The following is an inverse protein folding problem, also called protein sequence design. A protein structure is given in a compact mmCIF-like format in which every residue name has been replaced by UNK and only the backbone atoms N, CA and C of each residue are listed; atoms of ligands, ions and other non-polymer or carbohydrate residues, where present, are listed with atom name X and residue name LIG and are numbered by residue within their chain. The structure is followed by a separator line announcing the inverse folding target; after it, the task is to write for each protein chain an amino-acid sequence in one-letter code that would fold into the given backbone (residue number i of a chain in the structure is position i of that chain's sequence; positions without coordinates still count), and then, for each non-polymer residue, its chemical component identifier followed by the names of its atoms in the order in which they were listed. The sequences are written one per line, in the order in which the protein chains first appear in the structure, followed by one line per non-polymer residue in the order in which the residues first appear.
data_IF_485911618155
#
_entry.id   IF_485911618155
#
_cell.length_a   1.000
_cell.length_b   1.000
_cell.length_c   1.000
_cell.angle_alpha   90.00
_cell.angle_beta   90.00
_cell.angle_gamma   90.00
#
_symmetry.space_group_name_H-M   'P 1'
#
loop_
_entity.id
_entity.type
_entity.pdbx_description
1 polymer ?
#
# COMPACT_ATOMS: atom_id res chain seq x y z
N UNK A 1 -22.30 -16.98 3.62
CA UNK A 1 -22.26 -15.64 3.37
C UNK A 1 -22.96 -14.74 4.19
N UNK A 2 -22.71 -13.75 5.13
CA UNK A 2 -23.49 -13.15 5.61
C UNK A 2 -23.80 -11.41 5.18
N UNK A 3 -23.41 -11.01 3.84
CA UNK A 3 -23.44 -9.91 2.79
C UNK A 3 -23.00 -10.78 1.54
N UNK A 4 -23.41 -9.28 0.61
CA UNK A 4 -23.37 -9.42 -0.63
C UNK A 4 -21.32 -9.30 -0.78
N UNK A 5 -21.07 -9.97 -2.18
CA UNK A 5 -19.48 -9.79 -2.80
C UNK A 5 -19.66 -9.19 -4.11
N UNK A 6 -18.66 -8.16 -3.84
CA UNK A 6 -18.54 -7.51 -5.55
C UNK A 6 -17.17 -7.59 -6.28
N UNK A 7 -17.23 -7.61 -7.09
CA UNK A 7 -16.07 -7.83 -7.64
C UNK A 7 -15.88 -7.04 -9.08
N UNK A 8 -15.13 -6.50 -9.21
CA UNK A 8 -14.87 -5.95 -10.13
C UNK A 8 -14.11 -6.25 -11.41
N UNK A 9 -14.56 -6.37 -12.23
CA UNK A 9 -14.40 -7.21 -13.67
C UNK A 9 -15.21 -6.60 -15.24
N UNK A 10 -14.71 -7.06 -16.02
CA UNK A 10 -15.77 -7.46 -16.98
C UNK A 10 -15.29 -8.94 -17.58
N UNK A 11 -15.85 -9.00 -18.83
CA UNK A 11 -15.57 -10.53 -19.39
C UNK A 11 -14.40 -10.85 -19.71
N UNK A 12 -13.56 -10.15 -20.74
CA UNK A 12 -12.37 -9.61 -20.89
C UNK A 12 -11.57 -10.07 -19.89
N UNK A 13 -11.53 -9.35 -18.71
CA UNK A 13 -11.02 -8.92 -17.33
C UNK A 13 -11.26 -10.80 -17.01
N UNK A 14 -12.33 -11.15 -16.58
CA UNK A 14 -12.47 -12.34 -16.27
C UNK A 14 -11.71 -14.06 -16.86
N UNK A 15 -11.67 -13.37 -17.53
CA UNK A 15 -10.78 -14.68 -18.48
C UNK A 15 -9.67 -14.65 -19.02
N UNK A 16 -9.26 -13.15 -18.71
CA UNK A 16 -7.49 -13.62 -18.96
C UNK A 16 -6.73 -13.68 -17.26
N UNK A 17 -8.10 -13.30 -16.17
CA UNK A 17 -7.44 -13.87 -14.62
C UNK A 17 -7.30 -15.32 -14.20
N UNK A 18 -6.69 -15.66 -14.61
CA UNK A 18 -7.13 -17.48 -14.54
C UNK A 18 -6.90 -18.15 -13.09
N UNK A 19 -7.04 -17.48 -11.41
CA UNK A 19 -6.98 -17.77 -10.61
C UNK A 19 -8.18 -17.85 -10.38
N UNK A 20 -9.34 -18.59 -10.11
CA UNK A 20 -10.24 -18.48 -9.50
C UNK A 20 -10.38 -19.17 -8.04
N UNK A 21 -9.35 -19.19 -7.49
CA UNK A 21 -9.41 -19.59 -6.15
C UNK A 21 -9.70 -17.51 -5.04
N UNK A 22 -9.05 -16.86 -5.79
CA UNK A 22 -9.67 -15.30 -5.54
C UNK A 22 -11.37 -14.87 -5.42
N UNK A 23 -11.69 -15.32 -5.90
CA UNK A 23 -13.67 -15.25 -6.25
C UNK A 23 -13.89 -16.27 -4.73
N UNK A 24 -13.53 -17.07 -5.07
CA UNK A 24 -13.76 -17.88 -3.55
C UNK A 24 -13.17 -17.33 -2.07
N UNK A 25 -12.06 -16.69 -2.49
CA UNK A 25 -11.63 -15.88 -0.71
C UNK A 25 -12.45 -14.86 -0.94
N UNK A 26 -13.10 -14.12 -1.80
CA UNK A 26 -13.79 -12.70 -1.34
C UNK A 26 -15.65 -13.67 -1.02
N UNK A 27 -16.06 -14.86 -1.15
CA UNK A 27 -17.15 -15.21 -1.01
C UNK A 27 -17.00 -15.73 0.73
N UNK A 28 -15.78 -16.34 0.91
CA UNK A 28 -15.07 -16.73 2.27
C UNK A 28 -15.47 -15.29 3.45
N UNK A 29 -14.46 -14.00 2.70
CA UNK A 29 -14.41 -13.08 3.25
C UNK A 29 -15.81 -12.43 3.73
N UNK A 30 -17.16 -12.64 2.96
CA UNK A 30 -18.33 -12.25 3.13
C UNK A 30 -19.21 -13.24 4.12
N UNK A 31 -18.17 -14.21 4.85
CA UNK A 31 -18.71 -14.44 5.94
C UNK A 31 -18.14 -13.99 7.60
N UNK A 32 -17.25 -12.97 7.92
CA UNK A 32 -16.75 -12.64 8.64
C UNK A 32 -17.78 -12.18 9.90
N UNK A 33 -17.75 -12.55 11.06
CA UNK A 33 -18.31 -11.73 11.83
C UNK A 33 -18.56 -10.24 12.49
N UNK A 34 -19.68 -10.06 12.41
CA UNK A 34 -20.00 -8.56 11.92
C UNK A 34 -19.59 -7.41 10.66
N UNK A 35 -19.11 -8.24 9.80
CA UNK A 35 -19.09 -7.19 8.61
C UNK A 35 -20.15 -6.41 8.35
N UNK A 36 -20.34 -5.74 7.32
CA UNK A 36 -21.26 -4.40 7.58
C UNK A 36 -20.87 -4.39 5.62
N UNK A 37 -21.89 -4.16 4.87
CA UNK A 37 -22.33 -3.58 3.66
C UNK A 37 -21.68 -4.60 3.14
N UNK A 38 -21.22 -4.64 2.04
CA UNK A 38 -20.25 -5.70 1.01
C UNK A 38 -19.33 -5.71 1.18
N UNK A 39 -18.68 -6.96 0.86
CA UNK A 39 -17.25 -7.20 1.05
C UNK A 39 -16.85 -7.26 -0.92
N UNK A 40 -15.73 -6.15 -0.92
CA UNK A 40 -15.25 -5.94 -2.33
C UNK A 40 -13.91 -6.67 -3.08
N UNK A 41 -13.89 -6.83 -3.83
CA UNK A 41 -13.02 -6.97 -4.43
C UNK A 41 -12.14 -6.39 -5.82
N UNK A 42 -11.19 -5.21 -5.25
CA UNK A 42 -10.76 -4.09 -7.15
C UNK A 42 -10.69 -4.83 -8.11
N UNK A 43 -10.10 -3.93 -8.95
CA UNK A 43 -9.89 -4.56 -10.28
C UNK A 43 -8.67 -5.69 -10.85
N UNK A 44 -7.95 -4.78 -9.43
CA UNK A 44 -6.47 -5.42 -9.17
C UNK A 44 -6.42 -7.02 -8.79
N UNK A 45 -7.66 -7.65 -8.19
CA UNK A 45 -7.85 -8.70 -7.47
C UNK A 45 -6.57 -10.28 -8.02
N UNK A 46 -6.49 -10.53 -6.86
CA UNK A 46 -6.12 -11.99 -6.84
C UNK A 46 -5.14 -12.88 -5.81
N UNK A 47 -5.13 -13.62 -5.78
CA UNK A 47 -5.02 -15.04 -4.57
C UNK A 47 -4.16 -14.54 -3.96
N UNK A 48 -4.58 -14.22 -2.20
CA UNK A 48 -3.97 -13.64 -1.35
C UNK A 48 -3.61 -14.78 -0.06
N UNK A 49 -3.39 -14.27 0.94
CA UNK A 49 -3.66 -15.31 1.92
C UNK A 49 -4.80 -14.84 3.14
N UNK A 50 -5.81 -16.06 3.11
CA UNK A 50 -7.29 -15.19 3.72
C UNK A 50 -7.89 -14.37 2.74
N UNK A 51 -7.74 -13.40 2.73
CA UNK A 51 -8.32 -12.29 1.93
C UNK A 51 -7.72 -12.44 0.23
N UNK A 52 -8.56 -12.06 -0.37
CA UNK A 52 -7.72 -11.55 -2.12
C UNK A 52 -7.08 -10.52 -1.37
N UNK A 53 -6.07 -10.68 -2.41
CA UNK A 53 -5.42 -9.03 -2.43
C UNK A 53 -6.16 -7.97 -3.66
N UNK A 54 -6.41 -6.94 -3.27
CA UNK A 54 -7.31 -6.19 -3.88
C UNK A 54 -8.55 -5.68 -3.20
N UNK A 55 -8.28 -6.85 -2.02
CA UNK A 55 -9.84 -7.34 -1.24
C UNK A 55 -10.12 -5.43 0.30
N UNK A 56 -11.46 -5.54 0.07
CA UNK A 56 -11.83 -4.25 0.96
C UNK A 56 -12.97 -5.34 1.56
N UNK A 57 -12.98 -5.00 3.25
CA UNK A 57 -14.01 -5.84 3.93
C UNK A 57 -13.87 -4.65 5.21
N UNK A 58 -15.50 -4.27 5.44
CA UNK A 58 -15.82 -3.51 6.73
C UNK A 58 -16.33 -4.38 7.77
N UNK A 59 -16.07 -4.29 8.97
CA UNK A 59 -16.77 -5.04 10.43
C UNK A 59 -17.09 -3.68 11.25
N UNK A 60 -18.57 -3.77 11.78
CA UNK A 60 -18.66 -2.76 13.18
C UNK A 60 -18.07 -3.59 14.39
N UNK A 61 -17.45 -2.46 14.38
CA UNK A 61 -16.79 -2.18 15.69
C UNK A 61 -17.63 -2.63 16.88
N UNK A 62 -19.18 -1.95 16.98
CA UNK A 62 -20.18 -2.48 18.11
C UNK A 62 -20.41 -3.46 17.94
N UNK A 63 -20.19 -4.20 16.97
CA UNK A 63 -21.34 -5.57 16.81
C UNK A 63 -20.91 -6.91 17.70
N UNK A 64 -21.75 -7.18 18.46
CA UNK A 64 -22.15 -7.52 19.83
C UNK A 64 -21.11 -7.50 21.06
N UNK A 65 -20.97 -8.02 22.16
CA UNK A 65 -20.37 -7.56 23.31
C UNK A 65 -19.32 -7.50 23.19
N UNK A 66 -17.88 -7.82 21.93
CA UNK A 66 -16.35 -7.93 21.45
C UNK A 66 -16.39 -7.58 20.69
N UNK A 67 -17.20 -6.90 19.49
CA UNK A 67 -17.00 -5.95 18.60
C UNK A 67 -16.66 -7.35 17.25
N UNK A 68 -17.01 -6.52 16.12
CA UNK A 68 -16.57 -7.24 14.80
C UNK A 68 -15.53 -7.96 14.26
N UNK A 69 -15.04 -8.14 13.44
CA UNK A 69 -13.62 -9.18 13.68
C UNK A 69 -12.50 -8.46 12.82
N UNK A 70 -11.62 -8.38 13.76
CA UNK A 70 -10.06 -7.85 12.45
C UNK A 70 -9.10 -9.05 12.24
N UNK A 71 -8.91 -9.16 11.03
CA UNK A 71 -7.95 -10.06 10.54
C UNK A 71 -6.47 -9.49 9.92
N UNK A 72 -5.53 -10.51 10.94
CA UNK A 72 -4.00 -9.91 9.86
C UNK A 72 -4.29 -10.52 8.68
N UNK A 73 -5.20 -11.28 8.22
CA UNK A 73 -5.17 -11.87 6.71
C UNK A 73 -5.36 -10.94 5.76
N UNK A 74 -6.22 -10.00 6.34
CA UNK A 74 -7.21 -8.89 5.95
C UNK A 74 -6.59 -7.39 5.42
N UNK A 75 -5.23 -7.55 6.03
CA UNK A 75 -4.25 -6.27 6.37
C UNK A 75 -3.27 -6.52 5.37
N UNK A 76 -2.44 -8.40 5.77
CA UNK A 76 -1.35 -8.74 4.62
C UNK A 76 -0.15 -8.48 5.58
N UNK A 77 0.75 -8.86 4.99
CA UNK A 77 2.18 -9.12 6.50
C UNK A 77 2.97 -8.17 6.09
N UNK A 78 3.05 -7.44 4.85
CA UNK A 78 4.29 -5.65 4.98
C UNK A 78 3.00 -4.88 5.38
N UNK A 79 2.35 -4.61 6.77
CA UNK A 79 1.94 -3.53 7.10
C UNK A 79 2.38 -2.44 7.01
N UNK A 80 1.14 -1.18 6.42
CA UNK A 80 1.18 -0.24 5.56
C UNK A 80 2.04 -0.03 4.62
N UNK A 81 2.46 -1.09 3.52
CA UNK A 81 3.02 -1.14 2.79
C UNK A 81 2.12 -0.33 1.89
N UNK A 82 2.66 0.84 1.10
CA UNK A 82 1.97 2.27 0.44
C UNK A 82 3.35 2.98 -0.54
N UNK A 83 2.07 3.85 -0.77
CA UNK A 83 3.19 4.52 -2.06
C UNK A 83 3.41 5.81 -1.71
N UNK A 84 4.39 6.61 -2.06
CA UNK A 84 4.47 8.29 -1.74
C UNK A 84 4.48 8.41 -3.22
N UNK A 85 4.38 9.59 -3.97
CA UNK A 85 4.54 10.70 -4.75
C UNK A 85 5.14 11.27 -4.75
N UNK A 86 5.93 11.76 -4.75
CA UNK A 86 7.08 13.13 -4.84
C UNK A 86 6.78 13.84 -5.90
N UNK A 87 6.85 15.06 -6.64
CA UNK A 87 6.92 15.94 -7.98
C UNK A 87 7.96 16.99 -7.32
N UNK A 88 8.77 17.49 -8.35
CA UNK A 88 9.56 17.91 -8.84
C UNK A 88 9.03 18.86 -9.82
N UNK A 89 10.05 20.47 -9.48
CA UNK A 89 9.81 21.62 -10.58
C UNK A 89 10.33 21.06 -12.13
N UNK A 90 11.54 20.07 -11.88
CA UNK A 90 12.17 19.59 -13.02
C UNK A 90 11.64 18.84 -13.84
N UNK A 91 12.40 19.18 -15.29
CA UNK A 91 11.46 18.21 -16.26
C UNK A 91 12.89 17.16 -17.22
N UNK A 92 12.44 16.41 -18.16
CA UNK A 92 13.14 15.32 -18.45
C UNK A 92 14.26 16.15 -18.90
N UNK A 93 14.67 17.52 -19.68
CA UNK A 93 15.97 18.23 -19.73
C UNK A 93 16.48 18.76 -19.08
N UNK A 94 15.60 18.73 -17.68
CA UNK A 94 16.86 19.13 -16.03
C UNK A 94 17.41 17.67 -15.67
N UNK A 95 17.34 16.44 -16.01
CA UNK A 95 18.06 15.41 -15.40
C UNK A 95 18.30 14.37 -16.32
N UNK A 96 19.79 13.89 -16.11
CA UNK A 96 20.17 13.13 -16.29
C UNK A 96 19.63 11.47 -15.93
N UNK A 97 18.46 10.61 -16.71
CA UNK A 97 17.86 9.71 -15.90
C UNK A 97 18.70 8.47 -14.99
N UNK A 98 20.02 8.12 -16.49
CA UNK A 98 20.72 7.02 -15.99
C UNK A 98 21.76 7.63 -15.01
N UNK A 99 22.21 8.67 -14.74
CA UNK A 99 23.31 9.44 -13.70
C UNK A 99 22.44 9.29 -12.37
N UNK A 100 20.93 9.19 -12.53
CA UNK A 100 20.61 10.00 -11.09
C UNK A 100 19.94 8.18 -10.54
N UNK A 101 19.59 7.63 -11.51
CA UNK A 101 19.62 6.30 -11.43
C UNK A 101 20.28 5.62 -10.24
N UNK A 102 21.49 5.69 -10.83
CA UNK A 102 22.95 5.26 -9.95
C UNK A 102 22.81 5.87 -8.66
N UNK A 103 23.22 7.36 -8.97
CA UNK A 103 23.04 7.57 -7.57
C UNK A 103 22.32 7.45 -6.66
N UNK A 104 20.87 7.32 -7.12
CA UNK A 104 19.98 6.55 -6.05
C UNK A 104 20.13 5.11 -5.64
N UNK A 105 20.37 4.38 -6.86
CA UNK A 105 20.92 2.67 -6.33
C UNK A 105 22.04 3.35 -4.92
N UNK A 106 22.80 3.51 -5.12
CA UNK A 106 23.69 3.85 -4.64
C UNK A 106 23.49 4.57 -3.04
N UNK A 107 22.59 5.31 -2.66
CA UNK A 107 22.17 6.01 -1.72
C UNK A 107 21.40 5.40 -0.90
N UNK A 108 20.11 4.41 -1.95
CA UNK A 108 19.01 3.93 -0.94
C UNK A 108 19.23 2.35 -0.76
N UNK A 109 19.35 1.99 0.09
CA UNK A 109 19.69 0.49 0.79
C UNK A 109 18.31 -0.01 0.77
N UNK A 110 18.02 -0.79 -0.83
CA UNK A 110 17.77 -2.17 -1.17
C UNK A 110 18.30 -3.70 -1.20
N UNK A 111 17.45 -4.56 -1.16
CA UNK A 111 17.64 -5.75 -0.92
C UNK A 111 16.59 -6.36 0.64
N UNK A 112 16.49 -7.75 0.45
CA UNK A 112 16.59 -8.13 1.68
C UNK A 112 17.30 -7.73 2.96
N UNK A 113 18.57 -6.91 2.75
CA UNK A 113 19.61 -7.08 3.81
C UNK A 113 18.88 -5.80 4.59
N UNK A 114 19.07 -5.34 5.77
CA UNK A 114 18.78 -4.38 6.52
C UNK A 114 20.60 -3.52 6.45
N UNK A 115 21.13 -3.41 5.62
CA UNK A 115 22.62 -2.79 6.03
C UNK A 115 22.25 -1.66 5.29
N UNK A 116 23.06 -0.68 5.83
CA UNK A 116 22.94 0.95 5.23
C UNK A 116 21.93 1.64 5.20
N UNK A 117 20.75 1.05 6.57
CA UNK A 117 19.43 1.48 7.39
C UNK A 117 20.21 2.86 8.06
N UNK A 118 19.07 3.35 8.92
CA UNK A 118 19.55 4.09 10.17
C UNK A 118 19.58 3.17 11.30
N UNK A 119 20.31 3.59 11.54
CA UNK A 119 20.35 2.83 13.62
C UNK A 119 19.66 3.68 14.37
N UNK A 120 18.74 3.13 14.75
CA UNK A 120 18.14 3.33 15.89
C UNK A 120 17.91 3.15 17.28
N UNK A 121 18.00 3.97 18.48
CA UNK A 121 18.54 3.28 19.91
C UNK A 121 16.92 3.28 20.06
N UNK A 122 16.48 2.54 21.27
CA UNK A 122 15.75 2.25 21.57
C UNK A 122 14.56 3.31 22.04
N UNK A 123 14.60 4.52 22.23
CA UNK A 123 14.22 5.53 22.47
C UNK A 123 13.55 5.67 21.48
N UNK A 124 14.45 5.97 19.93
CA UNK A 124 14.16 6.42 18.95
C UNK A 124 13.20 5.57 18.19
N UNK A 125 13.43 3.97 18.11
CA UNK A 125 12.01 3.19 17.92
C UNK A 125 10.84 3.29 18.56
N UNK A 126 11.20 3.68 19.91
CA UNK A 126 9.76 3.65 20.56
C UNK A 126 9.00 5.30 19.87
N UNK A 127 9.81 6.14 19.85
CA UNK A 127 9.07 7.36 19.30
C UNK A 127 8.38 6.94 17.87
N UNK A 128 9.43 6.81 17.01
CA UNK A 128 8.54 6.05 15.43
C UNK A 128 7.36 5.31 15.49
N UNK A 129 7.43 4.02 16.57
CA UNK A 129 6.28 3.34 16.65
C UNK A 129 5.19 4.55 17.08
N UNK A 130 5.41 5.49 17.78
CA UNK A 130 4.33 6.29 18.87
C UNK A 130 4.21 7.05 17.40
N UNK A 131 5.14 7.59 17.02
CA UNK A 131 4.59 9.21 15.82
C UNK A 131 4.48 9.28 14.53
N UNK A 132 5.14 8.02 14.11
CA UNK A 132 5.58 7.73 12.99
C UNK A 132 6.24 8.91 11.77
N UNK A 133 5.39 9.37 11.05
CA UNK A 133 6.29 10.50 10.44
C UNK A 133 7.16 11.54 11.08
N UNK A 134 5.87 11.79 11.73
CA UNK A 134 6.36 13.19 12.88
C UNK A 134 8.10 12.35 13.42
N UNK A 135 7.67 11.57 14.35
CA UNK A 135 9.11 11.00 14.71
C UNK A 135 10.20 11.35 13.87
N UNK A 136 10.39 10.56 12.43
CA UNK A 136 10.73 10.88 11.63
C UNK A 136 11.54 12.07 10.75
N UNK A 137 10.67 12.98 11.59
CA UNK A 137 10.95 14.71 10.90
C UNK A 137 11.71 15.07 12.19
N UNK A 138 11.73 15.33 13.29
CA UNK A 138 12.44 15.15 14.88
C UNK A 138 13.96 14.45 14.39
N UNK A 139 14.11 12.98 13.55
CA UNK A 139 15.49 12.66 14.03
C UNK A 139 15.89 13.34 12.55
N UNK A 140 15.53 14.40 12.13
CA UNK A 140 16.43 15.17 10.86
C UNK A 140 16.13 14.03 9.69
N UNK A 141 15.33 12.62 9.56
CA UNK A 141 14.74 11.81 8.40
C UNK A 141 13.76 12.31 7.69
N UNK A 142 12.91 13.66 7.97
CA UNK A 142 11.86 13.93 6.80
C UNK A 142 11.72 15.26 7.18
N UNK A 143 10.84 16.33 6.89
CA UNK A 143 10.40 18.02 6.75
C UNK A 143 8.52 18.09 6.93
N UNK A 144 8.85 18.85 8.13
CA UNK A 144 7.47 18.82 8.49
C UNK A 144 6.47 19.28 7.99
N UNK A 145 6.90 19.75 6.86
CA UNK A 145 5.60 20.36 5.69
C UNK A 145 5.20 19.51 4.79
N UNK A 146 5.65 17.99 5.03
CA UNK A 146 5.18 17.00 4.28
C UNK A 146 3.70 16.44 5.23
N UNK A 147 3.79 16.47 6.46
CA UNK A 147 2.64 15.76 6.72
C UNK A 147 1.50 16.17 6.62
N UNK A 148 1.28 17.00 6.26
CA UNK A 148 -0.11 17.20 5.55
C UNK A 148 -0.70 16.53 4.10
N UNK A 149 0.72 16.05 3.50
CA UNK A 149 0.29 15.38 2.36
C UNK A 149 0.47 13.35 3.08
N UNK A 150 0.59 13.47 3.58
CA UNK A 150 0.48 11.97 4.24
C UNK A 150 -0.69 11.37 4.71
N UNK A 151 -1.34 10.31 4.55
CA UNK A 151 -2.32 9.77 5.12
C UNK A 151 -2.16 9.63 6.69
N UNK A 152 -3.53 9.98 6.92
CA UNK A 152 -3.66 9.97 8.99
C UNK A 152 -2.66 11.12 8.92
N UNK A 153 -1.92 12.16 8.45
CA UNK A 153 -0.49 13.07 8.43
C UNK A 153 0.68 12.37 9.07
N UNK A 154 0.37 11.19 8.45
CA UNK A 154 1.64 9.85 8.83
C UNK A 154 1.55 9.31 10.74
N UNK A 155 0.49 9.19 11.05
CA UNK A 155 0.54 9.04 12.26
C UNK A 155 -1.15 8.28 12.42
N UNK A 156 -1.12 6.93 13.54
CA UNK A 156 -1.85 6.10 13.48
C UNK A 156 -1.79 5.66 15.56
N UNK A 157 -3.14 6.24 15.61
CA UNK A 157 -2.84 5.91 17.14
C UNK A 157 -2.88 4.57 17.45
N UNK A 158 -1.62 5.06 18.56
CA UNK A 158 -1.22 3.36 18.94
C UNK A 158 -1.06 3.78 20.57
N UNK A 159 -1.41 2.94 21.56
CA UNK A 159 -1.41 3.26 23.11
C UNK A 159 -0.30 2.44 23.43
N UNK A 160 -0.51 0.91 23.55
CA UNK A 160 0.52 0.05 24.17
C UNK A 160 1.89 -0.03 23.21
N UNK A 161 2.06 0.02 21.98
CA UNK A 161 3.05 -0.25 21.26
C UNK A 161 3.58 -1.64 21.06
N UNK A 162 2.63 -2.81 21.57
CA UNK A 162 3.42 -3.75 22.37
C UNK A 162 3.90 -4.63 21.13
N UNK A 163 4.93 -4.52 20.90
CA UNK A 163 5.76 -5.12 19.10
C UNK A 163 6.67 -5.97 19.52
N UNK A 164 6.65 -6.76 19.59
CA UNK A 164 7.57 -8.36 19.87
C UNK A 164 9.07 -8.25 19.86
N UNK A 165 9.75 -8.10 20.49
CA UNK A 165 11.52 -8.11 20.25
C UNK A 165 12.09 -8.30 19.07
N UNK A 166 11.57 -9.76 18.51
CA UNK A 166 12.15 -10.30 17.27
C UNK A 166 11.07 -8.97 16.20
N UNK A 167 10.25 -8.43 16.37
CA UNK A 167 9.61 -7.35 15.08
C UNK A 167 10.81 -6.20 15.88
N UNK A 168 11.00 -5.35 16.42
CA UNK A 168 11.54 -4.38 17.27
C UNK A 168 13.03 -4.56 16.28
N UNK A 169 13.73 -5.79 16.42
CA UNK A 169 14.99 -6.27 16.01
C UNK A 169 15.27 -5.98 14.67
N UNK A 170 14.12 -6.33 14.06
CA UNK A 170 14.11 -6.65 12.58
C UNK A 170 13.86 -5.18 12.38
N UNK A 171 13.42 -4.32 12.75
CA UNK A 171 13.08 -2.81 12.33
C UNK A 171 14.27 -1.60 12.85
N UNK A 172 15.17 -2.13 13.83
CA UNK A 172 15.83 -1.45 14.46
C UNK A 172 17.33 -0.86 13.71
N UNK A 173 17.16 -1.47 12.82
CA UNK A 173 18.51 -1.24 11.63
C UNK A 173 18.19 -1.19 10.20
N UNK A 174 16.40 -0.97 9.98
CA UNK A 174 15.94 -0.76 8.77
C UNK A 174 15.03 0.27 7.75
N UNK A 175 15.08 1.05 9.11
CA UNK A 175 14.60 2.55 8.17
C UNK A 175 14.95 3.63 7.33
N UNK A 176 14.67 3.85 6.19
CA UNK A 176 15.09 4.11 5.31
C UNK A 176 15.68 3.27 4.61
N UNK A 177 15.06 2.24 4.15
CA UNK A 177 15.49 1.20 3.38
C UNK A 177 14.87 0.98 2.77
N UNK A 178 14.93 0.14 1.70
CA UNK A 178 13.43 0.15 0.06
C UNK A 178 13.31 -1.23 0.31
N UNK A 179 14.13 -2.49 0.63
CA UNK A 179 13.19 -3.30 0.48
C UNK A 179 13.40 -4.45 -0.51
N UNK A 180 12.68 -5.84 -1.12
CA UNK A 180 12.34 -6.56 -1.43
C UNK A 180 11.13 -6.91 -2.37
N UNK A 181 10.66 -7.85 -3.29
CA UNK A 181 9.67 -7.87 -3.75
C UNK A 181 9.74 -7.06 -4.46
N UNK A 182 8.14 -6.33 -4.40
CA UNK A 182 7.35 -5.23 -5.28
C UNK A 182 7.99 -3.89 -4.86
N UNK A 183 9.01 -3.75 -4.22
CA UNK A 183 9.39 -2.59 -3.18
C UNK A 183 10.06 -1.74 -4.72
N UNK A 184 10.48 -0.62 -5.08
CA UNK A 184 11.26 -0.12 -5.72
C UNK A 184 11.23 1.78 -5.13
N UNK A 185 12.30 2.21 -5.74
CA UNK A 185 12.14 4.16 -5.95
C UNK A 185 12.07 3.55 -7.61
N UNK A 186 10.91 4.58 -7.78
CA UNK A 186 10.72 4.80 -9.55
C UNK A 186 10.47 6.33 -10.11
N UNK A 187 11.60 6.81 -10.75
CA UNK A 187 11.39 8.24 -11.54
C UNK A 187 10.73 7.86 -12.60
N UNK A 188 9.87 8.98 -12.73
CA UNK A 188 8.62 8.80 -13.68
C UNK A 188 8.40 10.19 -14.15
N UNK A 189 8.17 10.66 -15.51
CA UNK A 189 7.44 11.37 -16.16
C UNK A 189 5.75 11.65 -16.47
N UNK A 190 4.93 12.38 -16.02
CA UNK A 190 3.61 13.06 -16.52
C UNK A 190 4.03 13.24 -17.53
N UNK A 191 3.32 11.96 -18.53
CA UNK A 191 3.11 11.66 -19.77
C UNK A 191 2.03 12.36 -20.43
N UNK A 192 0.76 12.55 -19.24
CA UNK A 192 -0.56 13.05 -19.57
C UNK A 192 -1.55 13.16 -18.56
N UNK A 193 -2.37 14.54 -18.66
CA UNK A 193 -2.70 14.97 -18.04
C UNK A 193 -4.29 14.92 -18.03
N UNK A 194 -5.37 13.92 -17.72
CA UNK A 194 -6.84 13.91 -17.68
C UNK A 194 -7.70 14.70 -16.86
N UNK A 195 -7.59 15.12 -16.18
CA UNK A 195 -8.37 16.01 -14.71
C UNK A 195 -7.55 17.23 -14.56
N UNK A 196 -7.47 18.35 -15.29
CA UNK A 196 -6.65 19.06 -15.27
C UNK A 196 -7.05 19.63 -13.58
N UNK A 197 -7.80 19.68 -13.34
CA UNK A 197 -8.40 20.63 -12.06
C UNK A 197 -7.68 19.85 -10.80
N UNK A 198 -7.70 19.02 -11.06
CA UNK A 198 -7.29 18.20 -9.67
C UNK A 198 -5.44 17.50 -9.85
N UNK A 199 -5.31 17.65 -11.45
CA UNK A 199 -3.74 17.83 -11.44
C UNK A 199 -3.21 18.88 -10.97
N UNK A 200 -3.75 19.96 -11.06
CA UNK A 200 -2.97 21.37 -10.25
C UNK A 200 -3.25 21.69 -9.02
N UNK A 201 -4.17 21.22 -8.39
CA UNK A 201 -4.52 20.88 -7.30
C UNK A 201 -3.09 20.25 -6.47
N UNK A 202 -3.03 18.75 -7.28
CA UNK A 202 -1.90 18.09 -6.72
C UNK A 202 -0.10 18.34 -6.91
N UNK A 203 -0.34 19.63 -7.83
CA UNK A 203 1.07 19.74 -7.93
C UNK A 203 1.90 19.13 -9.27
N UNK A 204 0.73 18.67 -10.25
CA UNK A 204 1.15 17.49 -10.86
C UNK A 204 0.89 18.62 -12.63
N UNK A 205 1.94 18.65 -13.71
CA UNK A 205 1.88 19.30 -15.01
C UNK A 205 2.52 17.79 -15.62
N UNK A 206 1.95 17.99 -17.08
CA UNK A 206 2.88 17.45 -18.14
C UNK A 206 4.15 17.70 -18.47
N UNK A 207 4.82 16.64 -18.54
CA UNK A 207 6.52 16.54 -18.74
C UNK A 207 7.45 16.81 -17.56
N UNK A 208 6.60 16.53 -16.09
CA UNK A 208 7.17 17.06 -15.10
C UNK A 208 7.80 15.85 -14.88
N UNK A 209 9.72 15.73 -13.72
CA UNK A 209 9.41 14.60 -13.48
C UNK A 209 9.22 14.92 -12.03
N UNK A 210 8.98 13.14 -11.41
CA UNK A 210 8.20 12.75 -10.59
C UNK A 210 9.08 11.43 -9.50
N UNK A 211 8.77 11.31 -8.32
CA UNK A 211 9.62 9.96 -7.86
C UNK A 211 8.42 9.21 -7.30
N UNK A 212 8.70 8.27 -7.46
CA UNK A 212 7.56 7.57 -6.66
C UNK A 212 7.96 6.01 -5.51
N UNK A 213 7.89 6.28 -4.52
CA UNK A 213 8.20 5.28 -3.47
C UNK A 213 7.29 4.35 -2.94
N UNK A 214 8.04 2.86 -3.32
CA UNK A 214 6.76 1.81 -2.87
C UNK A 214 7.72 0.90 -2.11
N UNK A 215 7.01 1.00 -0.68
CA UNK A 215 7.22 0.69 0.75
C UNK A 215 6.81 0.00 1.71
N UNK A 216 7.11 -0.37 2.88
CA UNK A 216 6.31 -0.43 3.93
C UNK A 216 7.01 -0.37 5.43
N UNK A 217 6.56 -1.64 6.19
CA UNK A 217 7.14 -1.62 7.62
C UNK A 217 7.84 -2.66 7.77
N UNK A 218 8.83 -3.06 6.22
CA UNK A 218 9.68 -3.98 6.43
C UNK A 218 9.72 -4.90 7.10
N UNK A 219 10.72 -5.53 7.78
CA UNK A 219 10.61 -6.92 8.59
C UNK A 219 9.62 -6.98 9.82
N UNK A 220 9.63 -5.53 10.29
CA UNK A 220 8.76 -5.26 11.42
C UNK A 220 7.43 -5.72 11.11
N UNK A 221 7.07 -5.58 10.39
CA UNK A 221 5.30 -5.14 10.13
C UNK A 221 5.26 -6.95 9.55
N UNK A 222 6.09 -7.18 8.75
CA UNK A 222 5.70 -8.73 8.98
C UNK A 222 5.90 -9.41 9.79
N UNK A 223 6.59 -9.28 10.88
CA UNK A 223 6.90 -9.90 12.24
C UNK A 223 6.22 -9.68 13.23
N UNK A 224 5.01 -8.62 13.13
CA UNK A 224 3.95 -8.38 13.84
C UNK A 224 2.77 -9.17 13.31
N UNK A 225 2.73 -9.34 11.99
CA UNK A 225 1.43 -9.52 11.33
C UNK A 225 1.57 -11.49 11.64
N UNK A 226 3.03 -11.74 11.56
CA UNK A 226 3.34 -13.31 11.92
C UNK A 226 3.05 -13.65 13.28
N UNK A 227 3.42 -12.90 14.29
CA UNK A 227 3.08 -13.44 15.10
C UNK A 227 1.75 -13.21 15.81
N UNK A 228 1.04 -12.44 15.59
CA UNK A 228 -0.45 -11.68 15.76
C UNK A 228 -1.60 -13.46 15.06
N UNK A 229 -0.86 -13.53 13.64
CA UNK A 229 -1.76 -14.78 12.76
C UNK A 229 -1.37 -16.06 13.53
N UNK A 230 -0.43 -16.14 14.07
CA UNK A 230 0.21 -17.32 14.55
C UNK A 230 -0.94 -17.28 16.55
N UNK A 231 -1.15 -16.48 16.93
CA UNK A 231 -1.04 -16.29 18.33
C UNK A 231 -3.22 -16.46 18.10
N UNK A 232 -3.58 -15.94 16.71
CA UNK A 232 -5.45 -15.70 16.33
C UNK A 232 -5.55 -17.13 16.50
N UNK A 233 -4.60 -17.75 14.80
CA UNK A 233 -5.34 -19.18 14.37
C UNK A 233 -4.88 -20.42 15.69
N UNK A 234 -3.88 -20.28 16.80
CA UNK A 234 -3.96 -20.77 17.98
C UNK A 234 -5.33 -21.23 18.66
N UNK A 235 -6.53 -20.51 18.48
CA UNK A 235 -7.47 -20.24 19.00
C UNK A 235 -8.53 -20.80 18.07
N UNK A 236 -8.54 -21.60 16.81
CA UNK A 236 -9.03 -22.24 16.20
C UNK A 236 -8.67 -23.80 15.81
N UNK A 237 -9.69 -24.66 15.96
CA UNK A 237 -9.54 -25.80 15.99
C UNK A 237 -10.72 -26.10 14.70
N UNK A 238 -9.72 -27.21 13.87
CA UNK A 238 -10.70 -27.78 12.89
C UNK A 238 -11.70 -28.41 12.88
N UNK A 239 -12.87 -28.52 12.71
CA UNK A 239 -14.26 -29.38 12.95
C UNK A 239 -14.99 -29.58 11.77
N UNK A 240 -14.75 -30.67 10.96
CA UNK A 240 -14.91 -31.21 9.83
C UNK A 240 -14.14 -30.52 8.51
N UNK A 241 -15.24 -29.42 7.64
CA UNK A 241 -14.67 -28.68 6.97
C UNK A 241 -14.38 -27.65 7.26
N UNK A 242 -14.57 -26.94 8.60
CA UNK A 242 -14.27 -25.39 8.93
C UNK A 242 -13.59 -25.50 10.02
N UNK A 243 -12.79 -24.07 10.43
CA UNK A 243 -12.03 -23.90 11.54
C UNK A 243 -13.12 -23.32 12.79
N UNK A 244 -12.93 -23.69 13.68
CA UNK A 244 -14.05 -22.95 15.07
C UNK A 244 -13.17 -22.56 16.43
N UNK A 245 -13.56 -21.32 16.58
CA UNK A 245 -12.88 -20.71 17.68
C UNK A 245 -14.51 -20.69 18.59
N UNK A 246 -14.33 -21.80 20.04
CA UNK A 246 -14.87 -22.14 21.15
C UNK A 246 -15.19 -21.02 21.84
N UNK A 247 -13.90 -20.18 21.74
CA UNK A 247 -14.05 -18.70 22.71
C UNK A 247 -14.81 -17.33 22.07
N UNK A 248 -14.02 -17.69 20.65
CA UNK A 248 -15.21 -16.32 20.30
C UNK A 248 -16.31 -16.96 19.49
N UNK A 249 -16.88 -18.16 19.80
CA UNK A 249 -18.27 -18.69 18.92
C UNK A 249 -17.80 -18.08 17.06
N UNK A 250 -16.50 -17.97 16.41
CA UNK A 250 -16.18 -17.94 15.27
C UNK A 250 -16.30 -19.14 14.68
N UNK A 251 -16.66 -19.39 13.47
CA UNK A 251 -16.40 -20.48 12.57
C UNK A 251 -15.90 -19.69 11.01
N UNK A 252 -15.09 -20.73 10.35
CA UNK A 252 -14.14 -20.01 9.50
C UNK A 252 -14.10 -21.18 8.39
N UNK A 253 -14.06 -21.07 7.30
CA UNK A 253 -14.39 -21.56 6.10
C UNK A 253 -12.53 -22.01 5.37
N UNK A 254 -11.81 -21.08 5.98
CA UNK A 254 -10.10 -21.37 5.57
C UNK A 254 -9.64 -21.12 7.05
N UNK A 255 -8.74 -21.59 7.08
CA UNK A 255 -7.88 -21.14 8.71
C UNK A 255 -6.92 -19.97 8.03
N UNK A 256 -6.50 -19.22 7.36
CA UNK A 256 -5.91 -18.31 7.05
C UNK A 256 -6.65 -17.27 6.97
N UNK A 257 -8.26 -17.05 7.37
CA UNK A 257 -9.00 -16.18 7.54
C UNK A 257 -9.30 -15.71 9.02
N UNK A 258 -8.17 -16.54 9.34
CA UNK A 258 -7.93 -16.35 10.96
C UNK A 258 -8.26 -14.93 11.61
N UNK A 259 -9.31 -14.35 12.17
CA UNK A 259 -9.76 -13.12 13.02
C UNK A 259 -10.71 -13.28 14.17
N UNK A 260 -10.36 -12.60 15.04
CA UNK A 260 -10.47 -12.12 16.70
C UNK A 260 -11.55 -11.27 16.38
N UNK A 261 -12.68 -11.29 17.78
CA UNK A 261 -13.20 -9.90 17.78
C UNK A 261 -12.27 -8.50 17.93
N UNK A 262 -12.92 -7.43 17.75
CA UNK A 262 -12.00 -6.32 17.65
C UNK A 262 -11.63 -5.89 19.50
N UNK A 263 -12.61 -6.23 20.37
CA UNK A 263 -12.52 -6.04 21.93
C UNK A 263 -11.97 -7.22 22.29
N UNK A 264 -11.58 -7.99 22.02
CA UNK A 264 -10.78 -9.29 22.36
C UNK A 264 -9.71 -8.98 22.97
N UNK A 265 -9.05 -9.80 24.23
CA UNK A 265 -7.12 -9.45 24.35
C UNK A 265 -6.80 -9.63 23.02
N UNK A 266 -7.16 -10.68 21.59
CA UNK A 266 -6.10 -10.50 20.63
C UNK A 266 -6.07 -9.77 19.83
N UNK A 267 -8.02 -9.45 19.27
CA UNK A 267 -7.83 -8.17 18.54
C UNK A 267 -7.73 -7.21 18.91
N UNK A 268 -7.89 -6.68 19.89
CA UNK A 268 -7.38 -5.10 20.31
C UNK A 268 -5.40 -5.23 20.44
N UNK A 269 -5.09 -6.09 20.94
CA UNK A 269 -3.61 -6.34 20.66
C UNK A 269 -2.97 -6.36 19.48
N UNK A 270 -3.90 -7.11 18.58
CA UNK A 270 -3.01 -6.93 17.17
C UNK A 270 -3.43 -5.41 16.58
N UNK A 271 -4.71 -4.88 16.74
CA UNK A 271 -4.49 -3.20 16.06
C UNK A 271 -3.87 -2.47 16.81
N UNK A 272 -3.65 -2.73 17.34
CA UNK A 272 -2.47 -1.52 18.66
C UNK A 272 -0.91 -1.82 17.52
N UNK A 273 -0.50 -3.01 17.51
CA UNK A 273 1.00 -3.29 16.95
C UNK A 273 0.73 -2.85 15.56
N UNK A 274 -0.46 -3.57 14.93
CA UNK A 274 -0.51 -3.25 13.31
C UNK A 274 -0.28 -1.51 12.73
N UNK A 275 -1.28 -0.52 13.99
CA UNK A 275 -0.81 0.94 14.13
C UNK A 275 0.75 1.34 14.54
N UNK A 276 1.51 0.68 14.96
CA UNK A 276 2.72 1.02 15.49
C UNK A 276 3.56 0.50 14.21
N UNK A 277 3.07 -1.14 14.03
CA UNK A 277 3.44 -0.97 12.84
C UNK A 277 3.77 -0.47 11.22
N UNK A 278 2.07 0.61 11.24
CA UNK A 278 2.18 1.39 10.40
C UNK A 278 2.81 2.63 10.54
N UNK A 279 3.06 3.36 11.87
CA UNK A 279 3.88 4.30 12.21
C UNK A 279 5.08 4.08 11.43
N UNK A 280 5.59 2.75 11.68
CA UNK A 280 7.29 2.61 11.01
C UNK A 280 7.10 3.00 9.45
N UNK A 281 6.32 2.16 8.87
CA UNK A 281 6.18 2.45 7.42
C UNK A 281 5.93 3.86 6.91
N UNK A 282 5.49 4.77 7.66
CA UNK A 282 5.77 5.92 7.30
C UNK A 282 6.41 6.88 7.48
N UNK A 283 7.07 6.59 8.69
CA UNK A 283 8.79 6.92 8.99
C UNK A 283 9.20 6.46 8.49
N UNK A 284 9.72 5.29 7.38
CA UNK A 284 10.55 4.65 6.35
C UNK A 284 10.38 5.39 5.17
N UNK A 285 8.90 5.65 4.64
CA UNK A 285 8.68 6.51 3.17
C UNK A 285 9.24 7.97 3.75
N UNK A 286 8.99 8.47 4.70
CA UNK A 286 9.55 9.84 5.47
C UNK A 286 11.31 9.96 5.11
N UNK A 287 11.81 8.79 5.37
CA UNK A 287 13.02 8.75 5.41
C UNK A 287 13.81 8.63 3.72
N UNK A 288 12.86 7.60 3.34
CA UNK A 288 13.41 7.28 2.03
C UNK A 288 13.41 8.74 1.19
N UNK A 289 12.13 9.61 1.72
CA UNK A 289 11.95 10.80 0.86
C UNK A 289 12.97 11.77 1.34
N UNK A 290 13.75 11.99 1.84
CA UNK A 290 15.12 12.49 2.94
C UNK A 290 16.08 12.19 1.82
N UNK A 291 16.50 10.97 1.84
CA UNK A 291 17.68 10.50 0.80
C UNK A 291 17.42 10.68 -0.39
N UNK A 292 16.22 10.96 -1.11
CA UNK A 292 16.08 11.71 -2.61
C UNK A 292 16.41 13.08 -2.67
N UNK A 293 16.19 13.77 -1.42
CA UNK A 293 16.46 15.11 -1.48
C UNK A 293 17.85 15.36 -1.69
N UNK A 294 18.69 14.53 -0.42
CA UNK A 294 19.63 14.62 -0.59
C UNK A 294 20.49 14.52 -1.72
N UNK A 295 20.32 13.15 -2.49
CA UNK A 295 20.88 12.86 -3.56
C UNK A 295 20.82 13.38 -4.62
N UNK A 296 19.40 14.57 -5.13
CA UNK A 296 18.86 15.26 -6.17
C UNK A 296 19.71 16.59 -5.41
N UNK A 297 20.05 17.25 -4.56
CA UNK A 297 21.17 18.02 -3.79
C UNK A 297 22.34 18.03 -4.27
N UNK A 298 22.71 16.71 -4.15
CA UNK A 298 24.12 16.43 -4.22
C UNK A 298 24.80 16.58 -6.12
N UNK A 299 23.50 16.08 -6.43
CA UNK A 299 23.56 15.99 -8.62
C UNK A 299 23.26 17.48 -9.52
N UNK A 300 22.35 18.34 -8.34
CA UNK A 300 22.12 19.37 -9.30
C UNK A 300 21.90 20.48 -8.37
N UNK A 301 22.58 20.91 -7.35
CA UNK A 301 22.89 21.97 -5.68
C UNK A 301 21.80 21.88 -5.57
N UNK A 302 20.31 21.55 -6.27
CA UNK A 302 19.08 22.11 -5.27
C UNK A 302 18.39 20.37 -4.90
N UNK A 303 17.08 20.54 -4.29
CA UNK A 303 16.82 19.31 -4.23
C UNK A 303 15.51 19.50 -5.84
N UNK A 304 15.37 20.14 -6.46
CA UNK A 304 14.38 20.58 -7.34
C UNK A 304 12.88 21.00 -7.43
N UNK A 305 12.67 21.71 -6.24
CA UNK A 305 11.60 21.95 -5.61
C UNK A 305 10.49 20.92 -4.76
N UNK A 306 11.25 19.98 -4.45
CA UNK A 306 10.62 18.47 -4.40
C UNK A 306 9.44 18.84 -3.23
N UNK A 307 7.96 18.23 -3.85
CA UNK A 307 7.20 18.08 -2.79
C UNK A 307 6.91 16.74 -2.46
N UNK A 308 6.04 16.77 -1.50
CA UNK A 308 5.07 15.16 -1.29
C UNK A 308 4.29 15.41 -2.31
N UNK A 309 3.40 14.80 -3.46
CA UNK A 309 2.33 15.23 -3.60
C UNK A 309 0.81 14.24 -2.88
N UNK A 310 1.42 13.09 -2.28
CA UNK A 310 0.63 12.00 -1.36
C UNK A 310 1.53 11.26 -1.31
N UNK A 311 1.02 10.46 0.01
CA UNK A 311 1.44 8.98 0.83
C UNK A 311 0.21 8.90 1.01
N UNK A 312 0.16 7.07 0.56
CA UNK A 312 -0.98 6.30 1.05
C UNK A 312 -0.66 4.99 1.12
N UNK A 313 -1.35 4.13 2.12
CA UNK A 313 -1.34 2.70 2.60
C UNK A 313 -2.19 1.95 1.45
N UNK A 314 -1.62 0.54 1.34
CA UNK A 314 -2.88 0.16 0.67
C UNK A 314 -2.85 -1.69 1.37
N UNK A 315 -2.01 -2.05 2.52
CA UNK A 315 -2.12 -2.97 3.50
C UNK A 315 -2.90 -2.32 4.69
N UNK A 316 -3.83 -2.13 5.12
CA UNK A 316 -4.09 -1.56 6.59
C UNK A 316 -5.59 -1.82 6.91
N UNK A 317 -5.70 -1.52 8.38
CA UNK A 317 -7.17 -2.25 8.76
C UNK A 317 -7.23 -0.10 9.57
N UNK A 318 -8.26 -0.06 9.47
CA UNK A 318 -8.65 1.02 9.75
C UNK A 318 -10.02 1.71 10.34
N UNK A 319 -10.06 2.64 11.50
CA UNK A 319 -11.18 2.83 12.26
C UNK A 319 -12.08 4.27 11.78
N UNK A 320 -13.13 3.93 10.60
CA UNK A 320 -13.35 4.62 9.77
C UNK A 320 -14.87 4.97 10.18
N UNK A 321 -15.61 5.97 10.23
CA UNK A 321 -17.09 6.57 10.26
C UNK A 321 -17.66 6.48 9.02
N UNK A 322 -18.45 5.48 8.62
CA UNK A 322 -19.21 5.37 6.98
C UNK A 322 -20.74 5.30 7.19
N UNK A 323 -21.42 5.60 6.54
CA UNK A 323 -23.04 4.83 6.44
C UNK A 323 -23.46 4.04 5.50
N UNK A 324 -23.47 2.66 6.62
CA UNK A 324 -24.18 1.87 6.09
C UNK A 324 -25.87 1.39 5.67
N UNK A 325 -26.24 0.87 4.71
CA UNK A 325 -27.79 1.03 4.34
C UNK A 325 -28.40 2.31 4.97
N UNK A 326 -28.00 3.13 5.36
CA UNK A 326 -28.64 4.30 5.46
C UNK A 326 -28.18 4.72 7.13
N UNK A 327 -27.92 4.31 7.85
CA UNK A 327 -27.15 4.09 9.13
C UNK A 327 -25.98 4.21 9.31
N UNK A 328 -25.18 5.35 10.65
CA UNK A 328 -23.87 5.25 10.60
C UNK A 328 -23.11 3.89 11.36
N UNK A 329 -22.52 4.07 10.78
CA UNK A 329 -21.31 3.00 11.45
C UNK A 329 -19.62 3.66 11.68
N UNK A 330 -19.59 2.94 12.85
CA UNK A 330 -17.79 2.93 12.91
C UNK A 330 -17.13 1.93 12.94
N UNK A 331 -16.66 1.94 11.44
CA UNK A 331 -16.37 0.25 10.99
C UNK A 331 -14.80 0.17 11.20
N UNK A 332 -14.34 -1.45 11.16
CA UNK A 332 -12.80 -1.60 10.73
C UNK A 332 -12.90 -2.10 9.63
N UNK A 333 -12.22 -0.98 8.54
CA UNK A 333 -12.33 -1.19 7.59
C UNK A 333 -10.85 -1.94 7.03
N UNK A 334 -10.83 -3.25 6.59
CA UNK A 334 -9.68 -3.96 5.94
C UNK A 334 -9.43 -3.89 4.53
N UNK A 335 -8.31 -3.18 4.32
CA UNK A 335 -7.41 -3.12 2.77
C UNK A 335 -6.18 -3.82 2.48
N UNK A 336 -6.32 -4.61 1.81
CA UNK A 336 -5.52 -5.52 1.48
C UNK A 336 -4.79 -5.04 -0.31
N UNK A 337 -4.00 -4.72 -0.43
CA UNK A 337 -3.71 -4.10 -1.72
C UNK A 337 -5.10 -3.80 -2.15
N UNK A 338 -5.41 -2.26 -1.24
CA UNK A 338 -6.65 -1.69 -1.99
C UNK A 338 -6.37 -0.44 -1.04
N UNK A 339 -6.38 0.88 -1.66
CA UNK A 339 -6.02 1.86 -0.99
C UNK A 339 -7.36 2.91 -0.80
N UNK A 340 -7.65 3.75 0.17
CA UNK A 340 -8.62 4.85 0.65
C UNK A 340 -8.30 6.09 -0.37
N UNK A 341 -9.25 6.21 -0.99
CA UNK A 341 -10.25 7.40 -1.91
C UNK A 341 -10.85 8.25 -1.16
N UNK A 342 -10.84 8.98 -0.21
CA UNK A 342 -11.57 9.96 0.32
C UNK A 342 -12.44 10.89 -0.36
N UNK A 343 -13.77 11.55 -0.66
CA UNK A 343 -14.15 12.74 -0.89
C UNK A 343 -13.30 13.90 -0.85
N UNK A 344 -13.90 14.47 -1.84
CA UNK A 344 -12.75 16.39 -1.59
C UNK A 344 -13.81 17.31 -0.17
N UNK A 345 -14.79 16.64 0.10
CA UNK A 345 -15.46 17.55 1.33
C UNK A 345 -15.13 16.84 2.54
N UNK A 346 -13.88 15.59 2.62
CA UNK A 346 -13.54 14.77 3.73
C UNK A 346 -12.86 15.74 4.99
N UNK A 347 -12.90 15.92 5.96
CA UNK A 347 -12.53 16.68 7.10
C UNK A 347 -11.11 16.37 7.28
N UNK A 348 -10.38 15.18 6.94
CA UNK A 348 -9.34 14.60 7.05
C UNK A 348 -8.07 15.31 6.02
N UNK A 349 -8.90 15.75 4.80
CA UNK A 349 -7.94 16.16 3.93
C UNK A 349 -7.54 17.59 3.72
N UNK A 350 -5.97 18.04 3.51
CA UNK A 350 -5.56 19.16 3.68
C UNK A 350 -6.73 19.78 2.80
N UNK A 351 -6.26 21.10 2.60
CA UNK A 351 -6.98 22.26 2.26
C UNK A 351 -7.18 21.86 0.51
N UNK A 352 -5.52 21.63 0.17
CA UNK A 352 -5.34 21.37 -1.64
C UNK A 352 -5.71 20.41 -1.96
N UNK A 353 -6.63 19.30 -1.13
CA UNK A 353 -7.55 18.72 -1.88
C UNK A 353 -8.58 18.70 -2.01
N UNK A 354 -9.11 19.85 -1.13
CA UNK A 354 -10.54 19.97 -1.10
C UNK A 354 -10.87 19.93 -2.21
N UNK A 355 -12.40 19.95 -2.47
CA UNK A 355 -13.26 19.69 -3.83
C UNK A 355 -13.00 18.50 -5.01
N UNK A 356 -11.44 18.26 -4.83
CA UNK A 356 -11.03 17.25 -5.87
C UNK A 356 -11.45 15.83 -5.69
N UNK A 357 -10.64 15.58 -3.87
CA UNK A 357 -10.33 14.08 -3.60
C UNK A 357 -9.34 13.96 -3.26
N UNK A 358 -9.15 13.10 -2.55
CA UNK A 358 -7.71 12.61 -1.95
C UNK A 358 -7.41 11.43 -3.53
N UNK A 359 -5.80 11.63 -3.12
CA UNK A 359 -4.68 11.14 -4.00
C UNK A 359 -5.22 10.36 -3.82
N UNK A 360 -5.44 9.26 -5.08
CA UNK A 360 -5.26 7.71 -5.23
C UNK A 360 -3.86 7.18 -5.54
N UNK A 361 -2.75 6.58 -5.30
CA UNK A 361 -1.61 6.73 -6.27
C UNK A 361 -0.94 4.76 -6.86
N UNK A 362 -1.12 4.41 -7.75
CA UNK A 362 -1.34 3.38 -8.32
C UNK A 362 -0.46 3.09 -9.17
N UNK A 363 0.66 2.57 -8.86
CA UNK A 363 2.46 2.11 -8.91
C UNK A 363 1.51 1.05 -10.78
N UNK A 364 2.02 1.14 -11.47
CA UNK A 364 2.33 -0.31 -12.27
C UNK A 364 3.36 -1.27 -11.96
N UNK A 365 3.97 -1.76 -12.90
CA UNK A 365 5.28 -2.27 -12.99
C UNK A 365 6.50 -1.95 -13.60
N UNK A 366 7.53 -2.28 -13.27
CA UNK A 366 8.92 -1.34 -13.67
C UNK A 366 9.11 -1.56 -15.02
N UNK A 367 8.11 -1.75 -16.47
CA UNK A 367 8.40 -1.16 -17.35
C UNK A 367 7.00 -0.98 -18.39
N UNK A 368 6.01 -0.75 -17.12
CA UNK A 368 4.02 -0.18 -17.50
C UNK A 368 4.19 1.33 -16.90
N UNK A 369 3.24 1.88 -17.52
CA UNK A 369 2.41 3.43 -16.18
C UNK A 369 2.33 3.13 -15.32
N UNK A 370 2.53 4.23 -13.93
CA UNK A 370 1.94 4.46 -12.94
C UNK A 370 0.65 5.53 -13.29
N UNK A 371 -0.28 5.78 -12.41
CA UNK A 371 -1.02 6.68 -12.10
C UNK A 371 -1.50 7.54 -11.06
N UNK A 372 -1.90 8.53 -11.49
CA UNK A 372 -2.60 9.10 -9.86
C UNK A 372 -3.90 9.18 -10.37
N UNK A 373 -4.91 8.90 -9.35
CA UNK A 373 -6.21 8.91 -9.77
C UNK A 373 -6.84 10.23 -8.07
N UNK A 374 -8.03 10.23 -8.23
CA UNK A 374 -8.51 11.12 -7.19
C UNK A 374 -9.45 10.19 -6.67
N UNK A 375 -10.03 10.78 -5.40
CA UNK A 375 -11.62 10.00 -4.75
C UNK A 375 -12.63 11.15 -5.25
N UNK A 376 -13.88 10.66 -4.96
CA UNK A 376 -14.66 11.43 -5.74
C UNK A 376 -15.02 12.89 -4.63
N UNK A 377 -15.04 13.62 -5.88
CA UNK A 377 -15.44 15.17 -5.52
C UNK A 377 -16.03 15.59 -4.29
N UNK A 378 -16.70 14.67 -3.37
CA UNK A 378 -18.15 15.22 -2.33
C UNK A 378 -18.19 13.35 -2.31
N UNK A 379 -18.48 13.53 -0.84
CA UNK A 379 -19.02 12.01 -0.12
C UNK A 379 -17.70 10.69 -0.27
N UNK A 380 -18.56 9.67 0.30
CA UNK A 380 -17.50 8.44 -0.28
C UNK A 380 -17.82 7.80 -1.45
N UNK A 381 -17.48 6.58 -1.89
CA UNK A 381 -17.76 5.61 -2.86
C UNK A 381 -18.51 4.59 -1.90
N UNK A 382 -19.13 3.39 -2.90
CA UNK A 382 -19.48 2.39 -2.45
C UNK A 382 -18.54 1.58 -1.48
N UNK A 383 -17.27 1.67 -1.87
CA UNK A 383 -16.45 0.64 -1.34
C UNK A 383 -15.80 0.97 0.09
N UNK A 384 -16.79 1.52 1.02
CA UNK A 384 -15.97 2.38 1.88
C UNK A 384 -14.88 3.39 1.49
N UNK A 385 -15.36 4.31 0.73
CA UNK A 385 -14.35 5.11 0.04
C UNK A 385 -12.66 4.26 0.05
N UNK A 386 -12.94 3.53 -1.20
CA UNK A 386 -11.91 2.26 -1.30
C UNK A 386 -11.65 2.62 -2.63
N UNK A 387 -10.34 2.10 -2.98
CA UNK A 387 -10.20 2.18 -4.61
C UNK A 387 -9.00 1.11 -4.57
N UNK A 388 -8.49 0.87 -5.91
CA UNK A 388 -7.39 -0.32 -6.50
C UNK A 388 -5.33 0.16 -6.01
N UNK A 389 -4.87 -0.72 -5.98
CA UNK A 389 -3.43 -0.22 -5.25
C UNK A 389 -2.43 -0.75 -6.48
N UNK A 390 -2.65 -0.94 -7.57
CA UNK A 390 -1.75 -1.53 -8.34
C UNK A 390 -2.77 -2.09 -9.34
N UNK A 391 -1.31 -2.58 -10.55
CA UNK A 391 -1.56 -3.77 -11.56
C UNK A 391 -2.79 -4.57 -10.79
N UNK A 392 -2.14 -5.42 -9.92
CA UNK A 392 -2.30 -6.85 -9.57
C UNK A 392 -1.45 -7.97 -10.41
N UNK A 393 -1.58 -8.63 -9.47
CA UNK A 393 -0.17 -10.17 -10.22
C UNK A 393 -1.57 -10.66 -11.18
N UNK A 394 -1.32 -11.62 -12.38
CA UNK A 394 -1.76 -12.45 -13.34
C UNK A 394 -0.91 -13.52 -12.94
N UNK A 395 0.51 -13.62 -12.90
CA UNK A 395 1.49 -14.68 -12.71
C UNK A 395 1.81 -15.05 -11.28
N UNK A 396 2.00 -16.01 -10.92
CA UNK A 396 2.63 -16.46 -9.34
C UNK A 396 4.53 -16.12 -9.56
N UNK A 397 5.04 -15.85 -8.82
CA UNK A 397 6.34 -15.66 -8.51
C UNK A 397 7.05 -16.55 -9.17
N UNK A 398 6.77 -18.02 -8.81
CA UNK A 398 7.55 -19.05 -9.25
C UNK A 398 7.30 -19.26 -10.94
N UNK A 399 6.06 -18.81 -11.23
CA UNK A 399 5.68 -18.73 -13.10
C UNK A 399 6.70 -18.00 -13.53
N UNK A 400 6.77 -16.26 -13.16
CA UNK A 400 7.19 -15.71 -13.77
C UNK A 400 8.88 -15.86 -13.80
N UNK A 401 9.82 -16.18 -12.78
CA UNK A 401 10.90 -16.66 -13.05
C UNK A 401 11.47 -17.52 -13.94
N UNK A 402 10.32 -18.75 -14.16
CA UNK A 402 10.06 -19.53 -15.20
C UNK A 402 10.53 -19.11 -16.43
N UNK A 403 9.79 -17.87 -17.05
CA UNK A 403 9.16 -17.59 -18.21
C UNK A 403 9.94 -16.27 -18.70
N UNK A 404 10.55 -15.66 -17.43
CA UNK A 404 11.41 -14.36 -18.33
C UNK A 404 12.70 -14.78 -18.11
N UNK A 405 13.95 -14.36 -19.17
CA UNK A 405 15.15 -13.97 -19.09
C UNK A 405 15.46 -12.75 -18.13
N UNK A 406 15.69 -12.53 -17.26
CA UNK A 406 16.34 -11.04 -16.40
C UNK A 406 17.33 -10.23 -17.64
N UNK A 407 17.99 -10.87 -18.45
CA UNK A 407 19.37 -10.21 -19.12
C UNK A 407 17.97 -9.08 -20.37
N UNK A 408 17.64 -10.17 -20.97
CA UNK A 408 16.73 -9.94 -21.81
C UNK A 408 15.63 -8.70 -21.48
N UNK A 409 15.11 -8.97 -20.28
CA UNK A 409 14.49 -7.82 -20.20
C UNK A 409 14.94 -6.32 -19.55
N UNK A 410 16.54 -6.41 -18.80
CA UNK A 410 16.72 -5.00 -18.99
C UNK A 410 17.31 -4.25 -20.21
N UNK A 411 17.90 -5.46 -21.29
CA UNK A 411 17.98 -5.01 -22.19
C UNK A 411 16.94 -3.98 -22.90
N UNK A 412 15.63 -4.98 -22.81
CA UNK A 412 14.15 -4.35 -23.79
C UNK A 412 14.05 -3.08 -22.75
N UNK A 413 14.52 -3.05 -21.11
CA UNK A 413 13.89 -1.60 -20.71
C UNK A 413 14.52 -0.47 -20.83
N UNK A 414 16.13 -0.93 -20.90
CA UNK A 414 17.16 0.07 -21.31
C UNK A 414 16.89 0.90 -23.02
N UNK A 415 16.64 -0.23 -23.75
CA UNK A 415 16.31 0.45 -25.40
C UNK A 415 14.86 1.07 -25.23
N UNK A 416 13.92 1.08 -24.36
CA UNK A 416 12.88 1.91 -24.37
C UNK A 416 13.13 2.74 -23.52
N UNK A 417 14.56 3.48 -22.83
CA UNK A 417 14.55 4.47 -22.34
C UNK A 417 14.25 4.47 -20.65
N UNK A 418 14.03 3.21 -20.34
CA UNK A 418 13.86 3.02 -18.81
C UNK A 418 15.07 2.51 -18.33
N UNK A 419 15.54 2.86 -17.18
CA UNK A 419 17.36 2.84 -16.88
C UNK A 419 16.69 1.76 -15.50
N UNK A 420 17.43 0.36 -15.18
CA UNK A 420 17.39 -0.17 -14.72
C UNK A 420 18.03 -0.48 -13.36
N UNK A 421 18.06 -0.58 -12.07
CA UNK A 421 19.16 -0.91 -11.18
C UNK A 421 18.82 -1.33 -10.04
N UNK A 422 18.57 -2.91 -10.44
CA UNK A 422 18.49 -4.10 -9.48
C UNK A 422 19.37 -4.73 -8.51
N UNK A 423 20.08 -4.95 -7.00
CA UNK A 423 21.02 -5.65 -6.46
C UNK A 423 20.75 -7.04 -6.86
N UNK A 424 19.44 -7.80 -7.24
CA UNK A 424 19.49 -8.99 -6.61
C UNK A 424 18.65 -9.23 -8.20
N UNK A 425 19.65 -9.90 -9.13
CA UNK A 425 19.03 -9.81 -10.58
C UNK A 425 17.83 -10.54 -10.86
N UNK A 426 17.74 -11.98 -10.02
CA UNK A 426 16.63 -12.77 -10.06
C UNK A 426 15.17 -12.46 -9.64
N UNK A 427 15.30 -11.01 -8.59
CA UNK A 427 14.00 -10.73 -8.20
C UNK A 427 13.69 -9.57 -9.69
N UNK A 428 14.36 -9.34 -10.76
CA UNK A 428 13.84 -8.93 -11.93
C UNK A 428 12.60 -9.39 -12.45
N UNK A 429 12.82 -10.88 -12.82
CA UNK A 429 12.24 -11.61 -13.87
C UNK A 429 10.58 -11.86 -13.00
N UNK A 430 10.45 -11.66 -11.29
CA UNK A 430 9.64 -12.15 -11.24
C UNK A 430 8.30 -10.43 -10.93
N UNK A 431 9.28 -10.05 -11.25
CA UNK A 431 8.39 -8.38 -11.12
C UNK A 431 8.56 -8.00 -12.83
N UNK A 432 8.80 -8.57 -13.48
CA UNK A 432 8.64 -8.35 -15.15
C UNK A 432 6.99 -8.26 -15.65
N UNK A 433 6.75 -6.98 -16.31
CA UNK A 433 5.38 -6.77 -16.85
C UNK A 433 4.82 -7.61 -16.80
N UNK A 434 4.90 -8.71 -17.73
CA UNK A 434 4.26 -9.54 -18.21
C UNK A 434 3.77 -10.90 -17.18
N UNK A 435 4.15 -10.36 -15.53
CA UNK A 435 3.76 -11.40 -14.35
C UNK A 435 2.37 -10.21 -14.07
N UNK A 436 2.10 -8.87 -14.35
CA UNK A 436 1.09 -8.24 -14.31
C UNK A 436 -0.14 -8.12 -14.84
N UNK A 437 -0.85 -7.54 -14.61
CA UNK A 437 -2.33 -6.99 -15.50
C UNK A 437 -1.91 -6.05 -16.23
N UNK A 438 -3.00 -5.57 -17.06
CA UNK A 438 -2.72 -4.22 -17.64
C UNK A 438 -3.39 -3.28 -16.51
N UNK A 439 -2.16 -2.63 -16.35
CA UNK A 439 -2.67 -0.96 -15.38
C UNK A 439 -4.02 0.15 -16.21
N UNK A 440 -3.78 0.27 -17.37
CA UNK A 440 -4.68 0.65 -17.77
C UNK A 440 -6.08 -0.12 -17.75
N UNK A 441 -5.95 -0.47 -17.83
CA UNK A 441 -7.05 -1.81 -17.73
C UNK A 441 -7.75 -1.67 -16.76
N UNK A 442 -7.25 -2.18 -15.54
CA UNK A 442 -7.52 -1.67 -14.50
C UNK A 442 -8.19 -0.42 -13.89
N UNK A 443 -7.23 0.91 -14.16
CA UNK A 443 -7.88 2.17 -13.83
C UNK A 443 -9.39 2.16 -15.01
N UNK A 444 -9.39 2.07 -16.32
CA UNK A 444 -10.47 1.87 -16.62
C UNK A 444 -12.14 1.35 -15.55
N UNK A 445 -11.77 -0.08 -15.87
CA UNK A 445 -12.53 -0.21 -14.15
C UNK A 445 -12.85 0.32 -13.52
N UNK A 446 -11.42 0.25 -12.88
CA UNK A 446 -11.92 1.31 -11.10
C UNK A 446 -12.72 2.63 -11.71
N UNK A 447 -12.42 3.33 -13.04
CA UNK A 447 -13.37 4.36 -13.09
C UNK A 447 -14.90 4.15 -13.32
N UNK A 448 -14.90 3.02 -14.38
CA UNK A 448 -16.12 3.14 -14.55
C UNK A 448 -17.11 2.57 -13.34
N UNK A 449 -16.98 1.47 -12.52
CA UNK A 449 -17.39 1.33 -11.11
C UNK A 449 -17.51 2.47 -9.86
N UNK A 450 -16.97 4.02 -10.42
CA UNK A 450 -17.11 4.88 -9.87
C UNK A 450 -16.22 4.95 -8.48
N UNK A 451 -15.03 4.25 -8.51
CA UNK A 451 -14.18 4.03 -6.93
C UNK A 451 -13.47 5.12 -7.35
N UNK A 452 -12.64 5.65 -8.10
CA UNK A 452 -12.18 6.73 -8.13
C UNK A 452 -11.57 7.24 -9.45
N UNK A 453 -11.14 8.58 -10.07
CA UNK A 453 -11.11 9.01 -11.24
C UNK A 453 -9.80 9.57 -11.48
N UNK A 454 -9.21 8.98 -12.77
CA UNK A 454 -8.11 9.09 -13.80
C UNK A 454 -7.87 10.48 -13.34
N UNK A 455 -6.62 10.96 -12.90
CA UNK A 455 -5.69 12.11 -12.67
C UNK A 455 -4.88 12.55 -14.13
N UNK A 456 -3.87 11.97 -13.42
CA UNK A 456 -2.49 11.48 -14.29
C UNK A 456 -1.79 10.62 -14.81
N UNK A 457 -1.15 9.95 -15.63
CA UNK A 457 -0.75 9.25 -16.16
C UNK A 457 0.87 9.72 -15.68
N UNK A 458 1.88 8.48 -15.63
CA UNK A 458 3.18 8.67 -15.27
C UNK A 458 4.01 7.61 -16.05
N UNK A 459 4.52 7.74 -17.08
CA UNK A 459 5.81 6.87 -17.70
C UNK A 459 7.03 6.98 -16.61
N UNK A 460 7.46 5.59 -16.58
CA UNK A 460 8.82 5.54 -15.97
C UNK A 460 9.91 5.13 -16.96
N UNK A 461 11.10 6.26 -16.19
CA UNK A 461 12.13 6.75 -17.25
C UNK A 461 13.29 6.08 -16.32
N UNK A 462 13.42 5.41 -14.53
CA UNK A 462 14.60 5.26 -14.15
C UNK A 462 13.84 3.66 -12.61
N UNK A 463 13.87 2.79 -12.40
CA UNK A 463 13.55 1.62 -11.45
C UNK A 463 14.60 1.27 -10.56
N UNK A 464 14.79 1.56 -9.44
CA UNK A 464 15.45 1.46 -8.44
C UNK A 464 14.95 0.30 -7.61
N UNK A 465 15.22 -1.05 -7.29
CA UNK A 465 14.62 -2.23 -7.01
C UNK A 465 15.44 -2.94 -6.09
N UNK A 466 14.85 -3.89 -4.99
CA UNK A 466 15.93 -4.24 -4.09
C UNK A 466 16.29 -5.75 -4.47
#
# INVERSE_FOLDING_TARGET
MLTDAILIADEQHMAEHSDDRSPTQLVNTACLPGIVGEAWAMADWHFGYGFPIGGVVATDVNSGEQGGAISPGGVGFDINCGVRLCATEMTLEDVNPKALATSLANSIPAGASRKGGVSLTASEIESVLSDGAGAAVDLGWGESRDLAAIESNGRLESSERDVGERALKRGSTALGTLGSGNHFVELQVVDRVVDQNAASAFGLRQGQVTAMIHTGSRGLGHQVCTEHVAAIESNYRRDGDVWHSEEWGISLADRQLAAAPIHSREGAAYLDAMQAAGNYAFANRSALTQRLREVLREQHGRDGGLDVVYDVSHNIAKIEEHRVHGSSCTCCVHRKGATRALGGDHPELAAAFSGVGQPVLVPGDMGTASWVLAGPTSGGNDAFSSSCHGAGRRLSRTAARKSVDSNALMESLEASGIHVRVKTPNVLSEEAPEAYKDVDEVIRLTSEAGLARPVARLRPIAVIKG
#
